data_IF_370785517595
#
_entry.id   IF_370785517595
#
_cell.length_a   1.000
_cell.length_b   1.000
_cell.length_c   1.000
_cell.angle_alpha   90.00
_cell.angle_beta   90.00
_cell.angle_gamma   90.00
#
_symmetry.space_group_name_H-M   'P 1'
#
loop_
_entity.id
_entity.type
_entity.pdbx_description
1 polymer ?
2 water ?
#
# COMPACT_ATOMS: atom_id res chain seq x y z
N UNK A 5 -2.64 -12.60 -5.61
CA UNK A 5 -2.35 -11.24 -5.15
C UNK A 5 -2.03 -10.40 -6.36
N UNK A 6 -2.84 -9.37 -6.61
CA UNK A 6 -2.58 -8.43 -7.68
C UNK A 6 -2.42 -9.12 -9.05
N UNK A 7 -3.12 -10.24 -9.23
CA UNK A 7 -3.10 -10.93 -10.51
C UNK A 7 -1.67 -11.29 -10.93
N UNK A 8 -0.79 -11.54 -9.93
CA UNK A 8 0.60 -11.88 -10.16
C UNK A 8 1.57 -10.74 -10.30
N UNK A 9 1.07 -9.50 -10.37
CA UNK A 9 1.97 -8.36 -10.47
C UNK A 9 2.77 -8.21 -9.17
N UNK A 10 4.06 -7.87 -9.38
CA UNK A 10 4.94 -7.51 -8.27
C UNK A 10 5.10 -6.01 -8.31
N UNK A 11 4.67 -5.36 -7.25
CA UNK A 11 4.65 -3.91 -7.11
C UNK A 11 6.04 -3.40 -6.69
N UNK A 12 6.22 -2.08 -6.70
CA UNK A 12 7.47 -1.54 -6.18
C UNK A 12 7.60 -1.93 -4.71
N UNK A 13 8.73 -2.46 -4.27
CA UNK A 13 8.80 -2.99 -2.89
C UNK A 13 8.75 -1.93 -1.81
N UNK A 14 9.12 -0.70 -2.13
CA UNK A 14 9.12 0.38 -1.12
C UNK A 14 7.99 1.30 -1.34
N UNK A 15 7.72 1.71 -2.58
CA UNK A 15 6.80 2.77 -2.88
C UNK A 15 5.36 2.32 -2.97
N UNK A 16 5.15 1.02 -3.10
CA UNK A 16 3.81 0.48 -3.32
C UNK A 16 3.58 -0.73 -2.44
N UNK A 17 2.31 -1.14 -2.41
CA UNK A 17 1.95 -2.44 -1.86
C UNK A 17 0.82 -3.00 -2.73
N UNK A 18 0.70 -4.33 -2.71
CA UNK A 18 -0.44 -4.97 -3.35
C UNK A 18 -1.62 -4.86 -2.41
N UNK A 19 -2.63 -4.09 -2.82
CA UNK A 19 -3.84 -3.87 -2.02
C UNK A 19 -4.84 -4.96 -2.44
N UNK A 20 -5.08 -5.93 -1.56
CA UNK A 20 -5.88 -7.05 -2.10
C UNK A 20 -7.34 -6.67 -2.20
N UNK A 21 -7.82 -5.56 -1.62
CA UNK A 21 -9.21 -5.17 -1.87
C UNK A 21 -9.45 -4.98 -3.35
N UNK A 22 -8.54 -4.31 -4.04
CA UNK A 22 -8.65 -4.05 -5.46
C UNK A 22 -7.82 -5.03 -6.31
N UNK A 23 -6.92 -5.75 -5.68
CA UNK A 23 -5.90 -6.56 -6.36
C UNK A 23 -5.11 -5.69 -7.36
N UNK A 24 -4.78 -4.47 -6.91
CA UNK A 24 -3.92 -3.58 -7.66
C UNK A 24 -2.81 -3.05 -6.74
N UNK A 25 -1.73 -2.61 -7.34
CA UNK A 25 -0.69 -1.89 -6.61
C UNK A 25 -1.17 -0.51 -6.20
N UNK A 26 -0.92 -0.12 -4.99
CA UNK A 26 -1.34 1.19 -4.49
C UNK A 26 -0.14 1.84 -3.81
N UNK A 27 -0.13 3.17 -3.80
CA UNK A 27 1.03 3.90 -3.21
C UNK A 27 1.05 3.82 -1.70
N UNK A 28 2.25 3.53 -1.17
CA UNK A 28 2.44 3.52 0.27
C UNK A 28 2.29 4.92 0.88
N UNK A 29 2.75 5.96 0.16
CA UNK A 29 2.73 7.27 0.77
C UNK A 29 1.31 7.64 1.13
N UNK A 30 0.37 7.27 0.33
CA UNK A 30 -1.02 7.60 0.56
C UNK A 30 -1.55 6.96 1.81
N UNK A 31 -1.32 5.66 2.00
CA UNK A 31 -1.83 4.95 3.17
C UNK A 31 -1.15 5.34 4.47
N UNK A 32 0.10 5.81 4.34
CA UNK A 32 0.88 6.15 5.55
C UNK A 32 0.80 7.62 5.96
N UNK A 33 0.42 8.52 5.09
CA UNK A 33 0.36 9.94 5.43
C UNK A 33 -0.99 10.25 6.01
N UNK A 34 -1.00 10.68 7.29
CA UNK A 34 -2.27 10.84 7.97
C UNK A 34 -3.04 12.11 7.52
N UNK A 35 -2.50 12.82 6.55
CA UNK A 35 -3.21 13.96 5.97
C UNK A 35 -3.99 13.57 4.72
N UNK A 36 -3.98 12.31 4.32
CA UNK A 36 -4.67 11.91 3.08
C UNK A 36 -6.01 11.31 3.41
N UNK A 37 -6.87 11.25 2.34
CA UNK A 37 -8.14 10.64 2.44
C UNK A 37 -8.08 9.15 2.62
N UNK A 38 -6.97 8.53 2.13
CA UNK A 38 -7.00 7.06 2.27
C UNK A 38 -5.96 6.55 3.24
N UNK A 39 -5.58 7.40 4.18
CA UNK A 39 -4.76 6.99 5.32
C UNK A 39 -5.38 5.76 6.01
N UNK A 40 -4.53 4.79 6.32
CA UNK A 40 -5.02 3.60 7.05
C UNK A 40 -3.83 3.16 7.92
N UNK A 41 -3.89 3.44 9.21
CA UNK A 41 -2.73 3.15 10.08
C UNK A 41 -2.36 1.69 10.03
N UNK A 42 -3.36 0.81 10.07
CA UNK A 42 -3.07 -0.64 10.09
C UNK A 42 -2.41 -1.11 8.81
N UNK A 43 -2.96 -0.67 7.66
CA UNK A 43 -2.38 -1.08 6.39
C UNK A 43 -1.00 -0.47 6.14
N UNK A 44 -0.83 0.79 6.56
CA UNK A 44 0.51 1.39 6.51
C UNK A 44 1.47 0.49 7.27
N UNK A 45 1.13 0.17 8.52
CA UNK A 45 2.01 -0.60 9.35
C UNK A 45 2.35 -1.95 8.66
N UNK A 46 1.30 -2.68 8.29
CA UNK A 46 1.43 -4.04 7.80
C UNK A 46 2.19 -4.14 6.47
N UNK A 47 1.85 -3.24 5.55
CA UNK A 47 2.24 -3.41 4.15
C UNK A 47 3.39 -2.48 3.73
N UNK A 48 3.60 -1.36 4.44
CA UNK A 48 4.50 -0.33 3.98
C UNK A 48 5.65 0.02 4.93
N UNK A 49 5.36 0.00 6.23
CA UNK A 49 6.23 0.74 7.15
C UNK A 49 7.67 0.23 7.14
N UNK A 50 7.86 -1.07 7.10
CA UNK A 50 9.19 -1.61 7.34
C UNK A 50 10.06 -1.55 6.12
N UNK A 51 9.48 -1.28 4.96
CA UNK A 51 10.20 -1.35 3.67
C UNK A 51 10.91 -0.02 3.35
N UNK A 52 10.50 1.07 3.99
CA UNK A 52 11.12 2.37 3.71
C UNK A 52 12.29 2.74 4.60
#
# INVERSE_FOLDING_TARGET
>A
GESRDCHGTICHPVNEFCYVATERCHPCIEVCNNQTHNYDAFLCAKECSAYK
#
